data_IF_999473333735
#
_entry.id   IF_999473333735
#
_cell.length_a   1.000
_cell.length_b   1.000
_cell.length_c   1.000
_cell.angle_alpha   90.00
_cell.angle_beta   90.00
_cell.angle_gamma   90.00
#
_symmetry.space_group_name_H-M   'P 1'
#
loop_
_entity.id
_entity.type
_entity.pdbx_description
1 polymer ?
#
# COMPACT_ATOMS: atom_id res chain seq x y z
N UNK A 1 -59.99 37.05 6.23
CA UNK A 1 -59.73 35.47 5.00
C UNK A 1 -58.76 35.02 4.32
N UNK A 2 -58.13 34.10 4.40
CA UNK A 2 -57.27 33.61 3.57
C UNK A 2 -55.46 34.32 3.74
N UNK A 3 -54.60 33.98 4.05
CA UNK A 3 -54.30 32.42 4.25
C UNK A 3 -52.66 32.72 2.87
N UNK A 4 -51.59 32.58 3.35
CA UNK A 4 -50.14 31.86 2.53
C UNK A 4 -49.96 31.73 1.83
N UNK A 5 -49.03 32.12 1.00
CA UNK A 5 -48.55 31.44 0.43
C UNK A 5 -47.04 31.66 0.28
N UNK A 6 -46.21 31.15 1.19
CA UNK A 6 -44.71 31.44 1.24
C UNK A 6 -44.15 30.39 0.16
N UNK A 7 -43.91 31.13 -0.82
CA UNK A 7 -42.92 29.83 -2.08
C UNK A 7 -41.53 30.18 -1.37
N UNK A 8 -41.21 28.76 -0.09
CA UNK A 8 -39.78 28.39 -0.43
C UNK A 8 -39.38 27.53 -2.03
N UNK A 9 -38.80 28.58 -2.40
CA UNK A 9 -37.68 28.13 -2.87
C UNK A 9 -37.00 26.73 -2.97
N UNK A 10 -36.93 25.59 -3.12
CA UNK A 10 -36.70 24.19 -2.79
C UNK A 10 -35.12 24.50 -3.35
N UNK A 11 -34.23 25.38 -2.77
CA UNK A 11 -32.70 24.48 -3.22
C UNK A 11 -32.76 22.81 -3.51
N UNK A 12 -32.99 22.82 -4.55
CA UNK A 12 -32.10 21.64 -4.73
C UNK A 12 -30.85 21.49 -5.00
N UNK A 13 -30.36 21.31 -3.95
CA UNK A 13 -29.05 20.80 -3.74
C UNK A 13 -28.17 19.81 -4.20
N UNK A 14 -28.20 19.52 -5.32
CA UNK A 14 -27.86 18.44 -5.77
C UNK A 14 -26.68 17.94 -5.31
N UNK A 15 -26.75 16.64 -4.44
CA UNK A 15 -25.96 15.58 -3.34
C UNK A 15 -24.56 15.78 -4.36
N UNK A 16 -23.65 16.63 -4.05
CA UNK A 16 -22.78 16.43 -4.50
C UNK A 16 -21.96 15.82 -3.42
N UNK A 17 -21.52 14.24 -4.14
CA UNK A 17 -20.44 13.32 -3.37
C UNK A 17 -19.35 14.27 -2.88
N UNK A 18 -19.16 13.96 -1.78
CA UNK A 18 -17.72 14.10 -0.88
C UNK A 18 -16.50 13.61 -2.05
N UNK A 19 -15.51 14.44 -2.27
CA UNK A 19 -14.59 14.05 -2.81
C UNK A 19 -13.61 13.28 -1.68
N UNK A 20 -13.08 11.72 -2.32
CA UNK A 20 -12.60 11.41 -1.80
C UNK A 20 -10.98 10.74 -2.08
N UNK A 21 -10.27 10.90 -1.87
CA UNK A 21 -8.53 10.54 -2.10
C UNK A 21 -8.49 9.23 -1.60
N UNK A 22 -8.20 8.33 -2.02
CA UNK A 22 -8.01 7.23 -1.49
C UNK A 22 -5.95 7.02 -1.95
N UNK A 23 -5.18 6.76 -1.07
CA UNK A 23 -4.15 6.62 -1.03
C UNK A 23 -2.94 5.51 -0.60
N UNK A 24 -2.54 4.38 -1.13
CA UNK A 24 -2.02 3.71 -1.14
C UNK A 24 -0.24 3.39 -1.10
N UNK A 25 0.19 1.97 -0.77
CA UNK A 25 1.88 2.16 -0.63
C UNK A 25 2.45 2.08 -2.10
N UNK A 26 2.72 2.27 -2.90
CA UNK A 26 3.72 1.59 -3.97
C UNK A 26 4.40 -0.19 -3.82
N UNK A 27 4.22 -1.04 -4.52
CA UNK A 27 4.79 -2.22 -3.90
C UNK A 27 6.31 -2.38 -5.21
N UNK A 28 7.04 -3.30 -4.32
CA UNK A 28 8.18 -3.53 -4.39
C UNK A 28 7.87 -4.15 -5.85
N UNK A 29 7.62 -5.16 -5.95
CA UNK A 29 7.25 -6.02 -7.28
C UNK A 29 6.28 -4.80 -8.70
N UNK A 30 7.46 -4.50 -9.22
CA UNK A 30 6.86 -3.69 -10.36
C UNK A 30 7.14 -4.26 -12.04
N UNK A 31 6.45 -3.95 -12.47
CA UNK A 31 6.43 -4.22 -14.18
C UNK A 31 7.94 -4.10 -15.12
N UNK A 32 8.29 -4.65 -15.68
CA UNK A 32 9.78 -4.25 -16.70
C UNK A 32 10.71 -4.47 -15.26
N UNK A 33 11.97 -4.69 -16.03
CA UNK A 33 13.50 -4.43 -14.76
C UNK A 33 13.76 -3.04 -14.79
N UNK A 34 14.14 -2.77 -13.13
CA UNK A 34 14.73 -1.21 -12.68
C UNK A 34 15.65 -1.29 -13.72
N UNK A 35 16.12 -0.51 -14.66
CA UNK A 35 17.39 -0.13 -15.40
C UNK A 35 18.07 0.37 -13.96
N UNK A 36 19.66 0.14 -14.04
CA UNK A 36 20.57 0.27 -13.04
C UNK A 36 20.54 1.46 -12.66
N UNK A 37 20.31 2.34 -13.34
CA UNK A 37 20.57 3.82 -12.98
C UNK A 37 19.08 4.65 -11.82
N UNK A 38 18.08 3.58 -11.99
CA UNK A 38 17.17 4.09 -11.15
C UNK A 38 17.07 3.24 -10.30
N UNK A 39 17.97 2.39 -9.56
CA UNK A 39 17.76 1.48 -8.19
C UNK A 39 18.81 2.33 -7.43
N UNK A 40 18.14 2.28 -6.22
CA UNK A 40 18.73 3.52 -5.24
C UNK A 40 19.99 3.06 -4.50
N UNK A 41 20.17 1.62 -4.67
CA UNK A 41 21.73 1.03 -4.48
C UNK A 41 22.50 1.47 -5.79
N UNK A 42 22.28 2.17 -6.37
CA UNK A 42 23.07 2.84 -7.58
C UNK A 42 23.59 3.97 -7.42
N UNK A 43 22.93 4.81 -6.51
CA UNK A 43 23.53 6.35 -5.96
C UNK A 43 24.82 6.04 -5.53
N UNK A 44 25.37 7.20 -5.56
CA UNK A 44 26.80 7.80 -5.09
C UNK A 44 26.59 7.75 -3.18
N UNK A 45 27.89 7.49 -2.80
CA UNK A 45 27.69 7.97 -1.68
C UNK A 45 27.41 8.94 -1.28
N UNK A 46 27.01 9.55 -0.25
CA UNK A 46 27.02 10.92 0.12
C UNK A 46 25.60 10.95 1.04
N UNK A 47 25.00 12.57 1.47
CA UNK A 47 24.16 12.73 2.74
C UNK A 47 22.72 12.02 2.07
N UNK A 48 21.65 11.76 2.48
CA UNK A 48 20.47 11.96 1.84
C UNK A 48 19.77 12.53 1.27
N UNK A 49 20.37 14.08 0.91
CA UNK A 49 19.66 15.28 0.63
C UNK A 49 20.76 14.58 -1.10
N UNK A 50 22.14 14.72 -1.16
CA UNK A 50 22.46 14.60 -2.57
C UNK A 50 22.03 13.33 -2.67
N UNK A 51 21.90 12.76 -2.31
CA UNK A 51 21.07 10.95 -2.79
C UNK A 51 19.74 11.46 -3.53
N UNK A 52 18.60 12.20 -2.65
CA UNK A 52 17.25 12.63 -2.88
C UNK A 52 17.96 13.54 -4.19
N UNK A 53 18.71 14.29 -4.99
CA UNK A 53 19.06 15.28 -5.50
C UNK A 53 19.33 14.36 -7.18
N UNK A 54 20.05 13.31 -6.65
CA UNK A 54 20.81 12.62 -8.25
C UNK A 54 19.16 11.97 -8.19
N UNK A 55 18.73 11.45 -7.21
CA UNK A 55 17.81 10.67 -8.06
C UNK A 55 17.03 11.22 -8.40
N UNK A 56 15.85 12.31 -8.31
CA UNK A 56 15.01 13.28 -8.43
C UNK A 56 15.77 13.76 -10.38
N UNK A 57 16.85 14.27 -10.25
CA UNK A 57 17.99 14.11 -11.53
C UNK A 57 17.60 12.75 -12.56
N UNK A 58 17.91 11.41 -12.12
CA UNK A 58 17.68 10.47 -12.82
C UNK A 58 16.46 10.03 -13.28
N UNK A 59 15.41 9.87 -12.48
CA UNK A 59 14.39 9.85 -12.50
C UNK A 59 13.52 11.02 -13.77
N UNK A 60 13.81 12.68 -13.39
CA UNK A 60 13.30 13.37 -14.20
C UNK A 60 13.75 13.17 -15.90
N UNK A 61 15.11 12.34 -16.02
CA UNK A 61 15.62 11.62 -17.29
C UNK A 61 15.16 10.36 -17.42
N UNK A 62 14.22 9.63 -17.52
CA UNK A 62 13.55 8.48 -17.58
C UNK A 62 12.81 8.43 -18.99
N UNK A 63 12.87 8.04 -19.74
CA UNK A 63 11.97 7.88 -21.01
C UNK A 63 10.92 6.82 -21.12
N UNK A 64 11.19 5.53 -20.72
CA UNK A 64 10.65 4.59 -20.51
C UNK A 64 8.99 4.42 -19.70
N UNK A 65 8.25 5.08 -19.73
CA UNK A 65 7.10 5.50 -19.09
C UNK A 65 6.10 4.80 -19.33
N UNK A 66 4.92 3.93 -18.05
CA UNK A 66 3.88 3.64 -17.99
C UNK A 66 2.84 4.15 -16.82
N UNK A 67 1.74 4.04 -17.08
CA UNK A 67 0.41 4.49 -15.97
C UNK A 67 1.00 3.81 -14.36
N UNK A 68 0.97 4.42 -13.26
CA UNK A 68 1.58 3.58 -11.92
C UNK A 68 0.37 2.81 -12.03
N UNK A 69 -0.77 2.97 -12.39
CA UNK A 69 -1.53 1.63 -12.73
C UNK A 69 -1.02 0.31 -13.12
N UNK A 70 -0.37 0.53 -14.06
CA UNK A 70 0.19 -0.86 -14.91
C UNK A 70 1.68 -1.31 -14.57
N UNK A 71 2.47 -0.47 -13.52
CA UNK A 71 3.80 0.15 -12.96
C UNK A 71 3.17 -1.29 -11.98
N UNK A 72 2.55 -1.02 -10.99
CA UNK A 72 2.76 -1.93 -9.91
C UNK A 72 2.28 -3.17 -10.06
N UNK A 73 2.63 -4.27 -9.40
CA UNK A 73 2.29 -5.73 -9.39
C UNK A 73 1.88 -6.49 -7.73
N UNK A 74 1.46 -7.23 -8.10
CA UNK A 74 1.71 -8.20 -6.75
C UNK A 74 -0.27 -8.38 -5.98
N UNK A 75 -0.41 -9.02 -4.90
CA UNK A 75 -1.59 -9.10 -4.79
C UNK A 75 -1.98 -8.25 -3.80
N UNK A 76 -1.17 -7.30 -3.18
CA UNK A 76 -1.53 -5.96 -2.71
C UNK A 76 -1.78 -5.14 -3.63
N UNK A 77 -1.19 -5.00 -4.69
CA UNK A 77 -2.36 -4.16 -6.11
C UNK A 77 -3.14 -4.56 -6.65
N UNK A 78 -3.54 -5.92 -6.56
CA UNK A 78 -4.66 -6.30 -7.46
C UNK A 78 -5.67 -5.86 -6.48
N UNK A 79 -5.84 -5.61 -5.17
CA UNK A 79 -6.86 -4.96 -4.57
C UNK A 79 -6.92 -3.39 -4.75
N UNK A 80 -5.70 -2.77 -4.08
CA UNK A 80 -5.28 -1.56 -4.04
C UNK A 80 -5.66 -0.52 -5.31
N UNK A 81 -5.54 -1.02 -6.95
CA UNK A 81 -6.11 -0.72 -7.46
C UNK A 81 -7.65 -0.12 -8.30
N UNK A 82 -8.66 -1.22 -7.47
CA UNK A 82 -9.87 -0.86 -6.96
C UNK A 82 -10.58 -0.15 -6.27
N UNK A 83 -9.62 -0.06 -5.00
CA UNK A 83 -10.27 0.84 -3.95
C UNK A 83 -10.78 2.25 -4.41
N UNK A 84 -10.40 3.00 -5.26
CA UNK A 84 -11.39 4.58 -5.79
C UNK A 84 -12.57 3.82 -6.24
N UNK A 85 -12.76 3.03 -6.72
CA UNK A 85 -14.02 2.42 -7.73
C UNK A 85 -15.05 2.41 -6.37
N UNK A 86 -14.48 1.48 -5.65
CA UNK A 86 -14.87 0.80 -4.56
C UNK A 86 -15.82 2.27 -3.09
N UNK A 87 -14.31 3.16 -3.21
CA UNK A 87 -15.23 4.70 -2.35
C UNK A 87 -16.28 5.02 -3.04
N UNK A 88 -15.80 5.08 -4.65
CA UNK A 88 -17.32 6.26 -5.01
C UNK A 88 -16.99 7.33 -6.15
N UNK A 89 -17.68 7.44 -7.12
CA UNK A 89 -17.22 8.37 -8.43
C UNK A 89 -16.43 8.96 -8.08
N UNK A 90 -16.35 10.07 -7.17
CA UNK A 90 -16.22 11.21 -7.32
C UNK A 90 -14.23 10.83 -6.42
N UNK A 91 -14.09 9.55 -6.38
CA UNK A 91 -12.85 8.98 -5.51
C UNK A 91 -11.45 8.82 -6.66
N UNK A 92 -10.63 9.42 -5.91
CA UNK A 92 -8.62 9.67 -6.82
C UNK A 92 -8.20 8.45 -6.44
N UNK A 93 -7.64 7.72 -6.54
CA UNK A 93 -6.90 6.61 -6.61
C UNK A 93 -5.34 7.63 -6.64
N UNK A 94 -4.25 7.52 -4.99
CA UNK A 94 -2.77 8.20 -5.53
C UNK A 94 -2.04 6.66 -4.72
N UNK A 95 -0.48 6.79 -5.44
CA UNK A 95 0.46 5.88 -4.50
C UNK A 95 1.49 6.72 -3.98
N UNK A 96 1.34 6.43 -2.47
CA UNK A 96 2.54 7.05 -2.10
C UNK A 96 3.82 6.27 -1.95
N UNK A 97 4.92 6.52 -2.91
CA UNK A 97 6.10 6.19 -3.49
C UNK A 97 7.29 6.36 -2.90
N UNK A 98 8.05 5.48 -2.56
CA UNK A 98 9.87 5.90 -1.99
C UNK A 98 10.34 6.53 -2.89
N UNK A 99 9.92 5.87 -4.11
CA UNK A 99 10.69 6.47 -5.39
C UNK A 99 10.11 7.82 -6.15
N UNK A 100 9.08 7.98 -6.48
CA UNK A 100 8.27 9.19 -7.09
C UNK A 100 7.39 9.80 -6.25
N UNK A 101 7.65 10.10 -4.73
CA UNK A 101 6.37 11.11 -3.96
C UNK A 101 5.13 10.57 -4.25
N UNK A 102 4.36 11.33 -3.76
CA UNK A 102 2.59 11.02 -4.52
C UNK A 102 2.78 11.28 -5.37
N UNK A 103 1.86 9.89 -6.24
CA UNK A 103 1.39 10.53 -7.33
C UNK A 103 0.67 10.14 -7.69
N UNK A 104 -0.81 10.13 -8.76
CA UNK A 104 -1.64 9.67 -9.37
C UNK A 104 -1.43 8.96 -10.26
N UNK A 105 -2.47 7.49 -10.11
CA UNK A 105 -2.18 6.39 -10.18
C UNK A 105 -2.22 6.38 -11.96
N UNK A 106 -2.04 7.38 -12.54
CA UNK A 106 -2.49 8.06 -13.81
C UNK A 106 -1.23 8.38 -14.16
N UNK A 107 -0.57 8.67 -13.59
CA UNK A 107 0.88 8.93 -13.46
C UNK A 107 1.99 8.09 -14.18
N UNK A 108 2.22 9.17 -15.50
CA UNK A 108 3.54 7.69 -15.92
C UNK A 108 4.76 7.76 -15.33
N UNK A 109 5.12 6.46 -15.33
CA UNK A 109 6.40 6.58 -14.52
C UNK A 109 7.12 5.07 -14.89
N UNK A 110 8.93 5.32 -14.62
CA UNK A 110 9.28 4.28 -14.90
C UNK A 110 9.85 3.10 -14.28
N UNK A 111 10.23 2.14 -14.44
CA UNK A 111 10.56 1.31 -13.69
C UNK A 111 11.46 1.54 -12.59
N UNK A 112 11.39 1.04 -11.16
CA UNK A 112 12.64 1.57 -10.45
C UNK A 112 12.69 0.57 -9.05
N UNK A 113 13.26 0.84 -8.58
CA UNK A 113 13.99 0.32 -7.24
C UNK A 113 14.04 1.12 -6.03
N UNK A 114 13.13 1.60 -4.99
CA UNK A 114 13.36 2.46 -3.97
C UNK A 114 12.43 1.83 -2.69
N UNK A 115 12.95 1.84 -1.90
CA UNK A 115 12.34 1.67 -0.40
C UNK A 115 12.52 2.25 0.79
N UNK A 116 11.61 2.21 1.82
CA UNK A 116 11.66 3.03 2.91
C UNK A 116 12.11 1.78 4.11
N UNK A 117 11.57 0.56 3.46
CA UNK A 117 12.17 -0.67 4.33
C UNK A 117 13.97 -0.46 4.63
N UNK A 118 14.05 -0.84 6.30
CA UNK A 118 15.22 -0.58 6.27
C UNK A 118 16.28 -2.19 5.60
N UNK A 119 17.35 -1.77 5.72
CA UNK A 119 18.12 -3.24 5.10
C UNK A 119 18.30 -3.97 3.85
N UNK A 120 17.30 -3.11 3.17
CA UNK A 120 17.32 -3.42 1.90
C UNK A 120 18.33 -2.74 0.74
N UNK A 121 19.10 -3.13 -0.06
CA UNK A 121 19.60 -2.75 -1.01
C UNK A 121 19.51 -1.50 -1.47
N UNK A 122 18.38 -1.35 -2.08
CA UNK A 122 17.48 -0.21 -2.41
C UNK A 122 16.92 0.99 -1.45
N UNK A 123 17.01 0.26 -0.36
CA UNK A 123 16.66 1.44 1.13
C UNK A 123 17.19 3.05 0.41
N UNK A 124 16.60 3.81 0.62
CA UNK A 124 16.61 5.54 0.29
C UNK A 124 17.28 6.00 1.33
N UNK A 125 17.46 5.49 2.87
CA UNK A 125 18.16 5.72 3.81
C UNK A 125 18.39 4.52 4.79
N UNK A 126 19.47 4.98 5.40
CA UNK A 126 20.14 4.12 6.20
C UNK A 126 19.04 4.12 7.94
N UNK A 127 18.51 5.07 7.71
CA UNK A 127 17.37 5.11 9.00
C UNK A 127 16.17 5.84 9.21
N UNK A 128 15.24 5.75 10.09
CA UNK A 128 13.63 6.68 9.91
C UNK A 128 14.15 8.11 9.59
N UNK A 129 15.17 8.60 10.10
CA UNK A 129 15.20 10.15 10.18
C UNK A 129 15.29 10.16 8.89
N UNK A 130 16.53 9.60 7.87
CA UNK A 130 16.42 9.95 6.57
C UNK A 130 15.38 9.35 5.44
N UNK A 131 14.71 8.27 6.27
CA UNK A 131 13.61 8.07 5.30
C UNK A 131 12.63 9.57 5.07
N UNK A 132 12.08 10.10 6.41
CA UNK A 132 11.50 11.15 6.37
C UNK A 132 12.25 12.49 5.64
N UNK A 133 13.55 13.10 6.02
CA UNK A 133 14.16 13.62 5.05
C UNK A 133 13.91 13.34 3.65
N UNK A 134 14.07 12.17 2.74
CA UNK A 134 14.02 11.68 1.51
C UNK A 134 12.57 12.06 0.91
N UNK A 135 11.57 11.88 2.04
CA UNK A 135 9.98 12.07 1.72
C UNK A 135 9.73 13.73 1.51
N UNK A 136 10.50 14.41 2.31
CA UNK A 136 10.03 15.57 1.99
C UNK A 136 10.62 16.30 1.22
N UNK A 137 12.19 16.04 0.48
CA UNK A 137 12.67 16.34 -0.71
C UNK A 137 12.02 15.83 -1.63
N UNK A 138 11.42 14.88 -1.74
CA UNK A 138 10.41 13.96 -3.13
C UNK A 138 9.41 14.76 -3.08
N UNK A 139 8.55 15.43 -2.29
CA UNK A 139 7.87 16.31 -1.97
C UNK A 139 8.07 17.76 -2.41
N UNK A 140 8.99 18.04 -2.15
CA UNK A 140 9.75 19.41 -2.90
C UNK A 140 10.24 19.21 -4.40
N UNK A 141 9.86 18.25 -5.04
CA UNK A 141 10.57 18.35 -6.80
C UNK A 141 8.85 18.18 -7.27
N UNK A 142 8.74 19.09 -8.24
CA UNK A 142 7.84 19.40 -9.22
C UNK A 142 6.92 17.79 -9.52
N UNK A 143 7.69 17.13 -9.29
CA UNK A 143 7.42 15.63 -10.13
C UNK A 143 7.35 15.71 -11.95
N UNK A 144 6.94 14.84 -12.43
CA UNK A 144 6.57 14.18 -14.08
C UNK A 144 5.43 14.88 -14.44
N UNK A 145 4.20 15.94 -13.59
CA UNK A 145 3.45 16.61 -14.02
C UNK A 145 2.99 17.31 -12.97
N UNK A 146 3.55 18.89 -13.46
CA UNK A 146 3.63 20.02 -13.18
C UNK A 146 2.15 20.16 -12.48
N UNK A 147 2.60 20.91 -11.11
CA UNK A 147 0.88 21.59 -10.79
C UNK A 147 0.04 20.45 -9.70
N UNK A 148 0.64 19.08 -9.90
CA UNK A 148 0.05 18.07 -9.29
C UNK A 148 0.58 18.04 -7.57
N UNK A 149 -0.37 17.50 -6.75
CA UNK A 149 0.20 17.62 -5.25
C UNK A 149 1.04 16.40 -4.74
N UNK A 150 2.39 16.96 -4.55
CA UNK A 150 3.67 15.37 -4.16
C UNK A 150 3.68 15.30 -2.75
N UNK A 151 2.77 15.83 -1.74
CA UNK A 151 2.62 15.59 -0.27
C UNK A 151 1.22 15.30 -0.20
N UNK A 152 0.84 14.83 0.97
CA UNK A 152 -0.34 14.80 1.87
C UNK A 152 -0.87 16.20 2.20
N UNK A 153 0.09 16.54 2.85
CA UNK A 153 -0.24 18.10 3.30
C UNK A 153 -0.64 19.09 1.81
N UNK A 154 -0.06 19.04 0.51
CA UNK A 154 -0.04 19.47 -0.76
C UNK A 154 -1.89 18.96 -1.21
N UNK A 155 -2.14 17.35 -1.02
CA UNK A 155 -2.95 17.05 -1.56
C UNK A 155 -4.47 17.61 -0.87
N UNK A 156 -4.33 18.20 0.62
CA UNK A 156 -5.47 18.04 1.65
C UNK A 156 -5.74 20.11 1.74
N UNK A 157 -4.44 20.76 1.32
CA UNK A 157 -4.73 22.14 0.89
C UNK A 157 -4.93 22.31 -0.19
N UNK A 158 -5.21 21.14 -1.76
CA UNK A 158 -6.08 21.34 -2.38
C UNK A 158 -7.62 21.53 -2.50
N UNK A 159 -7.84 20.27 -1.47
CA UNK A 159 -9.29 19.73 -1.70
C UNK A 159 -9.77 19.42 0.07
N UNK A 160 -9.44 20.82 0.72
CA UNK A 160 -9.62 20.75 2.09
C UNK A 160 -10.89 20.20 2.74
N UNK A 161 -11.73 19.98 2.14
CA UNK A 161 -13.25 19.33 2.58
C UNK A 161 -13.23 17.91 1.68
N UNK A 162 -12.20 17.48 1.25
CA UNK A 162 -12.11 16.04 0.95
C UNK A 162 -12.00 15.00 1.94
N UNK A 163 -12.32 13.77 1.66
CA UNK A 163 -11.78 12.77 2.86
C UNK A 163 -10.54 11.90 2.07
N UNK A 164 -9.76 11.87 2.85
CA UNK A 164 -8.17 11.69 2.78
C UNK A 164 -8.11 10.24 3.42
N UNK A 165 -8.08 8.83 2.63
CA UNK A 165 -7.28 7.52 3.21
C UNK A 165 -6.57 7.20 2.28
N UNK A 166 -5.40 7.07 3.52
CA UNK A 166 -3.89 6.29 3.38
C UNK A 166 -3.83 5.16 4.15
N UNK A 167 -3.60 4.17 2.82
CA UNK A 167 -3.07 2.85 3.43
C UNK A 167 -1.83 2.37 3.26
N UNK A 168 -1.52 2.34 3.94
CA UNK A 168 -0.05 2.54 4.46
C UNK A 168 0.53 1.27 5.31
N UNK A 169 1.86 0.85 4.60
CA UNK A 169 2.74 0.01 5.54
C UNK A 169 3.51 0.70 6.38
N UNK A 170 3.70 -0.24 7.19
CA UNK A 170 4.66 0.43 8.51
C UNK A 170 5.57 1.45 8.24
N UNK A 171 6.53 1.30 6.86
CA UNK A 171 7.51 1.97 7.12
C UNK A 171 7.09 3.34 6.14
N UNK A 172 6.29 3.64 5.26
CA UNK A 172 5.38 4.44 4.52
C UNK A 172 4.57 5.61 5.67
N UNK A 173 3.65 5.02 6.50
CA UNK A 173 3.68 5.28 7.79
C UNK A 173 4.47 6.38 8.47
N UNK A 174 5.72 5.78 8.59
CA UNK A 174 6.75 6.24 9.56
C UNK A 174 7.55 7.59 8.66
N UNK A 175 7.72 6.89 7.55
CA UNK A 175 8.43 7.99 6.66
C UNK A 175 7.56 9.28 5.74
N UNK A 176 6.00 9.12 5.93
CA UNK A 176 5.41 10.20 5.98
C UNK A 176 4.49 10.79 7.30
N UNK A 177 5.21 10.71 8.12
CA UNK A 177 4.39 10.90 9.61
C UNK A 177 3.97 12.54 9.57
N UNK A 178 4.90 13.30 9.67
CA UNK A 178 5.33 14.82 9.72
C UNK A 178 4.32 15.65 8.48
N UNK A 179 4.00 14.41 7.32
CA UNK A 179 3.46 15.13 6.47
C UNK A 179 2.12 14.83 6.43
N UNK A 180 2.30 13.98 7.28
CA UNK A 180 0.29 13.11 7.53
C UNK A 180 -0.34 13.95 8.98
N UNK A 181 0.42 14.40 9.34
CA UNK A 181 -0.05 15.43 10.51
C UNK A 181 -0.27 16.88 10.08
N UNK A 182 0.74 17.08 8.85
CA UNK A 182 0.33 18.57 8.67
C UNK A 182 -0.83 17.91 7.50
N UNK A 183 -1.28 17.58 6.81
CA UNK A 183 -2.07 16.93 5.90
C UNK A 183 -3.62 17.13 7.14
N UNK A 184 -3.37 16.86 8.07
CA UNK A 184 -4.96 16.56 9.06
C UNK A 184 -5.34 17.94 9.53
N UNK A 185 -3.90 18.65 9.79
CA UNK A 185 -4.09 20.36 9.94
C UNK A 185 -4.35 20.68 9.05
N UNK A 186 -4.21 20.77 8.09
CA UNK A 186 -4.60 21.57 6.30
C UNK A 186 -6.56 21.10 6.18
N UNK A 187 -6.76 19.87 6.69
CA UNK A 187 -8.22 19.29 6.31
C UNK A 187 -9.79 20.27 7.06
N UNK A 188 -10.37 20.92 6.44
CA UNK A 188 -11.56 21.52 6.93
C UNK A 188 -11.86 20.55 8.55
N UNK A 189 -12.00 19.36 8.30
CA UNK A 189 -12.50 18.53 9.75
C UNK A 189 -10.90 17.09 9.69
N UNK A 190 -10.30 17.50 11.28
CA UNK A 190 -9.54 16.31 11.26
C UNK A 190 -9.99 14.30 11.27
N UNK A 191 -11.07 14.90 11.37
CA UNK A 191 -11.84 13.43 11.16
C UNK A 191 -12.02 13.08 9.39
N UNK A 192 -11.63 14.10 8.77
CA UNK A 192 -11.29 13.47 7.08
C UNK A 192 -10.36 12.65 6.86
N UNK A 193 -9.39 12.87 7.85
CA UNK A 193 -7.87 12.22 7.55
C UNK A 193 -8.09 10.64 8.17
N UNK A 194 -7.79 9.37 7.51
CA UNK A 194 -8.06 8.39 7.78
C UNK A 194 -6.80 7.47 7.75
N UNK A 195 -5.80 6.72 8.32
CA UNK A 195 -4.61 6.34 8.17
C UNK A 195 -5.10 4.56 8.31
N UNK A 196 -5.08 4.00 7.62
CA UNK A 196 -5.58 2.64 7.07
C UNK A 196 -4.37 1.64 7.50
N UNK A 197 -3.65 0.88 8.61
CA UNK A 197 -2.50 0.14 8.66
C UNK A 197 -2.13 -0.05 10.09
N UNK A 198 -1.00 -0.34 10.43
CA UNK A 198 -0.67 -0.93 11.80
C UNK A 198 -0.42 0.23 12.89
N UNK A 199 -1.06 -0.08 13.89
CA UNK A 199 -1.30 1.34 14.57
C UNK A 199 0.20 0.84 15.83
N UNK A 200 0.19 2.18 16.41
CA UNK A 200 1.25 2.01 17.31
C UNK A 200 2.59 2.21 16.83
N UNK A 201 2.71 2.74 15.59
CA UNK A 201 3.71 3.17 14.77
C UNK A 201 4.42 4.42 14.94
N UNK A 202 3.98 5.41 15.34
CA UNK A 202 4.88 6.70 15.14
C UNK A 202 3.46 7.41 15.91
N UNK A 203 3.80 7.64 17.23
CA UNK A 203 2.81 8.36 18.06
C UNK A 203 2.25 10.36 17.01
N UNK A 204 3.11 10.10 16.37
CA UNK A 204 2.94 11.85 15.56
C UNK A 204 1.29 11.79 14.90
N UNK A 205 0.40 10.42 14.58
CA UNK A 205 0.07 10.06 13.96
C UNK A 205 -0.81 8.84 14.03
N UNK A 206 -0.48 8.20 14.73
CA UNK A 206 -1.65 6.97 15.33
C UNK A 206 -2.84 7.84 15.69
N UNK A 207 -3.05 8.63 16.11
CA UNK A 207 -4.37 9.03 16.27
C UNK A 207 -5.44 8.98 14.77
N UNK A 208 -4.55 9.15 13.81
CA UNK A 208 -5.21 8.87 12.81
C UNK A 208 -5.58 7.83 12.44
N UNK A 209 -4.81 6.77 12.99
CA UNK A 209 -5.23 5.07 12.30
C UNK A 209 -5.48 4.44 12.76
N UNK A 210 -6.60 4.09 11.99
CA UNK A 210 -7.49 2.38 11.94
C UNK A 210 -6.94 1.52 11.77
N UNK A 211 -6.46 0.78 12.84
CA UNK A 211 -5.51 -0.52 12.91
C UNK A 211 -6.10 -1.47 12.37
N UNK A 212 -5.25 -1.87 11.64
CA UNK A 212 -4.99 -2.93 10.67
C UNK A 212 -4.05 -4.24 11.45
N UNK A 213 -4.78 -5.49 12.23
CA UNK A 213 -4.45 -6.73 12.93
C UNK A 213 -4.28 -7.91 12.19
N UNK A 214 -3.16 -8.83 12.51
CA UNK A 214 -3.35 -10.41 12.11
C UNK A 214 -5.07 -11.03 12.41
N UNK A 215 -5.59 -10.57 13.52
CA UNK A 215 -6.53 -11.26 13.74
C UNK A 215 -7.65 -11.13 12.50
N UNK A 216 -8.00 -9.84 11.54
CA UNK A 216 -9.08 -9.76 10.39
C UNK A 216 -8.24 -10.60 8.95
N UNK A 217 -7.12 -11.99 9.40
CA UNK A 217 -6.97 -12.44 8.34
C UNK A 217 -8.02 -13.58 8.00
N UNK A 218 -9.18 -14.13 8.89
CA UNK A 218 -9.82 -15.15 8.74
C UNK A 218 -10.95 -14.42 8.03
N UNK A 219 -11.26 -13.23 8.62
CA UNK A 219 -12.20 -12.82 7.95
C UNK A 219 -12.26 -12.25 6.31
N UNK A 220 -10.98 -11.40 6.36
CA UNK A 220 -10.76 -10.96 4.72
C UNK A 220 -9.48 -11.36 3.76
N UNK A 221 -8.95 -12.68 4.73
CA UNK A 221 -8.24 -13.46 3.68
C UNK A 221 -7.19 -12.95 3.07
N UNK A 222 -6.52 -13.87 2.31
CA UNK A 222 -5.22 -13.13 1.85
C UNK A 222 -3.98 -12.86 2.64
N UNK A 223 -2.88 -12.48 1.98
CA UNK A 223 -1.84 -12.57 2.99
C UNK A 223 -1.55 -11.41 3.28
N UNK A 224 -1.34 -11.64 4.83
CA UNK A 224 -0.16 -10.35 5.83
C UNK A 224 -0.15 -9.20 4.58
N UNK A 225 0.35 -9.50 3.03
CA UNK A 225 0.98 -8.43 2.51
C UNK A 225 0.08 -7.56 1.77
N UNK A 226 -1.56 -8.27 1.91
CA UNK A 226 -2.79 -7.89 1.09
C UNK A 226 -3.65 -7.12 2.33
N UNK A 227 -3.52 -7.54 3.48
CA UNK A 227 -4.33 -7.44 4.12
C UNK A 227 -5.07 -5.73 4.58
N UNK A 228 -3.90 -4.95 5.05
CA UNK A 228 -4.30 -3.65 4.34
C UNK A 228 -4.91 -3.18 3.55
N UNK A 229 -4.78 -3.25 2.78
CA UNK A 229 -5.38 -3.14 0.95
C UNK A 229 -6.69 -4.05 0.88
N UNK A 230 -7.10 -4.62 1.79
CA UNK A 230 -8.36 -5.69 1.62
C UNK A 230 -8.47 -5.21 2.98
N UNK A 231 -8.83 -4.31 4.43
CA UNK A 231 -9.17 -4.11 5.15
C UNK A 231 -9.74 -2.78 4.40
N UNK A 232 -8.83 -1.92 3.67
CA UNK A 232 -9.62 -0.56 3.22
C UNK A 232 -10.94 -0.94 2.34
N UNK A 233 -10.39 -1.94 1.40
CA UNK A 233 -11.82 -2.71 0.63
C UNK A 233 -12.57 -2.61 1.65
N UNK A 234 -13.00 -3.18 2.72
CA UNK A 234 -14.14 -3.73 3.41
C UNK A 234 -14.88 -2.85 3.99
N UNK A 235 -13.71 -2.16 4.73
CA UNK A 235 -14.42 -0.73 5.15
C UNK A 235 -15.15 0.34 4.60
N UNK A 236 -14.56 0.74 3.26
CA UNK A 236 -14.90 1.50 2.17
C UNK A 236 -16.27 1.02 1.55
N UNK A 237 -16.35 -0.10 1.14
CA UNK A 237 -17.19 -0.86 0.58
C UNK A 237 -18.72 -0.82 1.62
N UNK A 238 -18.22 -1.27 2.95
CA UNK A 238 -19.57 -1.06 3.79
C UNK A 238 -19.54 0.36 3.84
N UNK A 239 -18.75 1.67 4.24
CA UNK A 239 -18.94 2.51 4.30
C UNK A 239 -19.73 3.43 3.31
N UNK A 240 -19.44 2.95 1.86
CA UNK A 240 -20.37 3.44 0.83
C UNK A 240 -21.81 2.71 0.73
N UNK A 241 -22.25 1.21 0.88
CA UNK A 241 -23.37 1.13 1.31
C UNK A 241 -24.11 1.62 2.57
N UNK A 242 -23.49 2.44 3.46
CA UNK A 242 -24.43 3.33 4.32
C UNK A 242 -24.90 4.92 3.69
N UNK A 243 -24.74 5.22 2.88
CA UNK A 243 -25.15 6.19 2.31
C UNK A 243 -24.42 7.69 2.88
N UNK A 244 -23.61 7.44 3.72
CA UNK A 244 -22.92 8.44 4.92
C UNK A 244 -22.03 9.07 4.09
N UNK A 245 -20.91 10.24 4.51
CA UNK A 245 -19.63 10.75 4.22
C UNK A 245 -18.91 10.15 4.46
N UNK A 246 -17.30 9.71 3.74
CA UNK A 246 -16.69 8.77 4.33
C UNK A 246 -15.89 9.85 5.69
N UNK A 247 -15.58 9.45 6.66
CA UNK A 247 -14.60 10.04 7.64
C UNK A 247 -14.00 8.85 8.60
N UNK A 248 -13.21 8.87 9.27
CA UNK A 248 -12.22 8.12 10.17
C UNK A 248 -13.52 7.59 11.31
N UNK A 249 -14.09 8.59 11.58
CA UNK A 249 -15.05 7.61 12.74
C UNK A 249 -15.71 6.40 12.46
N UNK A 250 -16.19 7.03 11.60
CA UNK A 250 -17.40 5.70 10.49
C UNK A 250 -16.56 4.40 10.14
N UNK A 251 -14.91 4.56 9.61
CA UNK A 251 -14.48 3.56 9.25
C UNK A 251 -13.72 2.72 10.28
N UNK A 252 -13.46 3.59 11.65
CA UNK A 252 -12.90 3.05 12.62
C UNK A 252 -13.97 2.08 13.28
N UNK A 253 -15.25 2.56 13.01
CA UNK A 253 -16.15 1.76 13.86
C UNK A 253 -16.18 0.08 13.08
N UNK A 254 -16.83 0.86 11.61
CA UNK A 254 -16.30 -0.63 11.01
C UNK A 254 -15.42 -1.22 10.92
N UNK A 255 -14.37 -1.17 10.94
CA UNK A 255 -13.29 -2.10 11.34
C UNK A 255 -12.92 -2.86 12.68
N UNK A 256 -13.73 -2.22 13.39
CA UNK A 256 -13.91 -2.42 15.14
C UNK A 256 -14.52 -3.55 15.13
N UNK A 257 -15.83 -3.41 14.69
CA UNK A 257 -16.82 -4.53 14.57
C UNK A 257 -16.31 -5.89 13.57
N UNK A 258 -15.92 -5.33 12.54
CA UNK A 258 -14.94 -6.50 12.06
C UNK A 258 -13.79 -7.30 12.56
N UNK A 259 -12.88 -7.07 13.17
CA UNK A 259 -12.22 -7.16 14.33
C UNK A 259 -12.64 -7.88 15.02
N UNK A 260 -13.37 -7.59 15.95
CA UNK A 260 -14.71 -7.97 17.11
C UNK A 260 -15.33 -9.46 16.40
N UNK A 261 -16.46 -9.31 15.19
CA UNK A 261 -16.35 -10.31 15.01
C UNK A 261 -15.55 -11.27 14.25
N UNK A 262 -14.44 -11.34 14.24
CA UNK A 262 -13.24 -11.81 14.05
C UNK A 262 -13.08 -13.24 14.60
N UNK A 263 -13.30 -14.38 13.78
CA UNK A 263 -13.05 -15.78 14.71
C UNK A 263 -11.41 -15.78 15.32
N UNK A 264 -11.37 -16.10 16.86
CA UNK A 264 -10.42 -15.84 18.16
C UNK A 264 -9.71 -16.99 17.04
N UNK A 265 -8.71 -17.18 16.08
CA UNK A 265 -7.62 -18.20 16.02
C UNK A 265 -6.51 -17.92 16.42
N UNK A 266 -5.85 -19.29 17.87
CA UNK A 266 -5.32 -19.25 18.11
C UNK A 266 -3.74 -18.77 17.17
N UNK A 267 -2.87 -18.33 17.83
CA UNK A 267 -1.45 -17.92 16.74
C UNK A 267 -1.38 -19.59 16.38
N UNK A 268 -0.90 -19.55 14.95
CA UNK A 268 -0.23 -20.78 14.41
C UNK A 268 0.93 -20.81 14.84
N UNK A 269 1.71 -21.85 15.77
CA UNK A 269 2.72 -22.19 15.86
C UNK A 269 3.71 -22.03 14.41
N UNK A 270 4.93 -21.21 14.67
CA UNK A 270 5.86 -20.83 14.02
C UNK A 270 6.25 -22.36 13.29
N UNK A 271 6.14 -22.66 12.10
CA UNK A 271 6.55 -23.79 11.56
C UNK A 271 8.12 -23.96 11.41
N UNK A 272 8.37 -25.44 11.80
CA UNK A 272 9.67 -26.11 11.73
C UNK A 272 10.67 -25.54 10.60
N UNK A 273 11.52 -24.35 10.39
CA UNK A 273 12.28 -24.37 9.30
C UNK A 273 13.12 -25.71 9.20
N UNK A 274 13.19 -25.67 7.71
CA UNK A 274 13.62 -27.04 6.82
C UNK A 274 15.00 -26.38 6.79
N UNK A 275 16.37 -27.19 6.59
CA UNK A 275 17.41 -27.20 5.79
C UNK A 275 17.12 -27.82 3.80
N UNK A 276 18.03 -27.00 3.23
CA UNK A 276 17.82 -26.97 1.94
C UNK A 276 17.72 -28.51 1.41
N UNK A 277 18.57 -29.55 1.92
CA UNK A 277 18.45 -30.65 1.92
C UNK A 277 17.10 -31.62 2.28
N UNK A 278 16.65 -31.04 3.03
CA UNK A 278 15.33 -31.84 3.28
C UNK A 278 14.07 -30.97 2.77
N UNK A 279 14.32 -29.90 2.00
CA UNK A 279 12.97 -29.05 0.94
C UNK A 279 13.10 -30.29 -0.25
N UNK A 280 14.56 -30.18 -0.43
CA UNK A 280 14.76 -31.22 -2.03
C UNK A 280 14.40 -32.99 -2.01
N UNK A 281 14.41 -33.21 -0.54
CA UNK A 281 14.20 -34.73 -0.64
C UNK A 281 12.72 -34.92 -0.44
N UNK A 282 12.16 -33.44 0.14
CA UNK A 282 10.55 -33.18 0.18
C UNK A 282 9.62 -33.19 -1.32
N UNK A 283 10.67 -32.29 -1.48
CA UNK A 283 10.40 -31.77 -3.15
C UNK A 283 10.39 -33.37 -4.11
N UNK A 284 11.51 -34.20 -4.56
CA UNK A 284 11.62 -35.22 -4.84
C UNK A 284 10.51 -36.56 -4.65
N UNK A 285 10.60 -36.38 -3.01
CA UNK A 285 9.20 -37.35 -3.23
C UNK A 285 7.67 -37.45 -3.33
N UNK A 286 7.53 -35.59 -3.71
CA UNK A 286 6.02 -35.47 -4.24
C UNK A 286 6.09 -35.78 -5.78
N UNK A 287 6.95 -35.11 -6.41
CA UNK A 287 7.40 -35.29 -8.17
C UNK A 287 7.08 -36.91 -8.77
N UNK A 288 7.63 -37.71 -8.07
CA UNK A 288 7.24 -38.88 -8.25
C UNK A 288 6.00 -39.23 -8.36
N UNK A 289 4.69 -38.63 -7.60
CA UNK A 289 3.38 -39.25 -7.65
C UNK A 289 3.28 -37.98 -8.92
N UNK A 290 3.57 -37.47 -10.05
CA UNK A 290 3.13 -36.67 -10.86
C UNK A 290 3.64 -35.10 -10.34
N UNK A 291 2.84 -34.53 -11.60
CA UNK A 291 2.78 -33.01 -11.50
C UNK A 291 2.39 -31.98 -11.12
N UNK A 292 3.19 -31.31 -10.57
CA UNK A 292 2.48 -30.46 -9.41
C UNK A 292 2.81 -29.16 -9.50
N UNK A 293 2.38 -28.05 -8.63
CA UNK A 293 2.54 -26.72 -8.80
C UNK A 293 3.91 -26.40 -7.51
N UNK A 294 4.80 -25.74 -8.02
CA UNK A 294 5.36 -25.05 -6.11
C UNK A 294 4.88 -24.62 -5.49
N UNK A 295 3.31 -23.75 -5.55
CA UNK A 295 2.75 -23.51 -4.70
C UNK A 295 2.00 -23.92 -4.11
N UNK A 296 1.35 -24.82 -5.14
CA UNK A 296 0.54 -26.24 -3.57
C UNK A 296 1.74 -26.85 -3.14
N UNK A 297 2.58 -27.74 -3.62
CA UNK A 297 3.30 -28.54 -2.94
C UNK A 297 4.07 -27.66 -1.45
N UNK A 298 4.36 -26.23 -1.75
CA UNK A 298 4.97 -25.78 -0.49
C UNK A 298 3.60 -25.16 0.36
N UNK A 299 1.95 -25.12 -0.27
CA UNK A 299 0.86 -25.45 0.66
C UNK A 299 0.81 -26.38 1.75
N UNK A 300 1.07 -27.96 1.13
CA UNK A 300 1.47 -29.02 1.31
C UNK A 300 2.75 -29.26 2.57
N UNK A 301 4.09 -29.05 2.48
CA UNK A 301 4.71 -28.48 3.22
C UNK A 301 4.29 -27.88 4.26
N UNK A 302 3.73 -26.62 4.37
CA UNK A 302 3.31 -25.52 5.46
C UNK A 302 1.78 -26.72 6.26
N UNK A 303 1.02 -27.50 5.76
CA UNK A 303 0.28 -27.98 6.73
C UNK A 303 0.76 -29.25 7.21
N UNK A 304 2.37 -29.77 7.18
CA UNK A 304 2.74 -30.39 8.06
C UNK A 304 3.39 -29.98 8.89
N UNK A 305 3.14 -28.75 9.39
CA UNK A 305 3.84 -27.99 10.35
C UNK A 305 5.33 -27.30 10.18
N UNK A 306 5.93 -27.66 8.80
CA UNK A 306 6.98 -27.28 8.34
C UNK A 306 6.93 -25.81 7.77
N UNK A 307 8.43 -25.41 7.57
CA UNK A 307 8.32 -23.92 7.20
C UNK A 307 9.52 -23.71 5.78
N UNK A 308 9.08 -23.54 5.05
CA UNK A 308 10.16 -22.63 4.06
C UNK A 308 9.66 -21.30 3.29
N UNK A 309 10.70 -20.61 3.04
CA UNK A 309 10.56 -19.10 2.40
C UNK A 309 10.25 -19.21 0.79
N UNK A 310 9.22 -18.54 0.50
CA UNK A 310 8.59 -18.98 -0.99
C UNK A 310 9.58 -18.73 -2.01
N UNK A 311 10.59 -18.19 -1.96
CA UNK A 311 11.55 -17.57 -3.29
C UNK A 311 12.40 -18.81 -3.25
N UNK A 312 12.54 -19.17 -2.03
CA UNK A 312 13.61 -20.55 -1.97
C UNK A 312 13.09 -21.72 -2.19
N UNK A 313 11.94 -22.11 -1.85
CA UNK A 313 11.35 -23.40 -2.24
C UNK A 313 11.14 -23.22 -3.86
N UNK A 314 10.64 -22.02 -4.50
CA UNK A 314 10.35 -22.44 -6.00
C UNK A 314 12.00 -22.41 -6.48
N UNK A 315 13.01 -21.82 -6.04
CA UNK A 315 14.26 -22.27 -6.76
C UNK A 315 14.90 -23.70 -6.73
N UNK A 316 14.57 -24.03 -5.42
CA UNK A 316 14.66 -25.54 -5.18
C UNK A 316 13.94 -26.33 -6.29
N UNK A 317 12.45 -26.23 -6.01
CA UNK A 317 11.35 -26.79 -6.74
C UNK A 317 11.81 -27.12 -8.53
N UNK A 318 12.23 -25.73 -9.00
CA UNK A 318 12.46 -25.46 -10.59
C UNK A 318 14.12 -26.33 -10.46
N UNK A 319 14.65 -26.14 -9.56
CA UNK A 319 16.18 -27.02 -9.61
C UNK A 319 15.79 -28.71 -9.40
N UNK A 320 14.81 -29.46 -8.97
CA UNK A 320 14.40 -30.81 -8.94
C UNK A 320 13.51 -31.22 -10.02
N UNK A 321 12.61 -30.25 -10.86
CA UNK A 321 11.50 -30.56 -11.27
C UNK A 321 12.79 -30.69 -13.33
N UNK A 322 14.04 -29.91 -12.95
CA UNK A 322 14.68 -29.92 -14.28
C UNK A 322 15.65 -31.19 -14.53
N UNK A 323 15.92 -31.67 -12.74
CA UNK A 323 16.92 -32.62 -12.72
C UNK A 323 16.13 -34.09 -12.83
N UNK A 324 14.83 -33.98 -12.56
CA UNK A 324 14.16 -35.03 -12.91
C UNK A 324 13.24 -35.01 -14.05
N UNK A 325 13.58 -34.31 -15.19
CA UNK A 325 12.42 -34.53 -16.52
C UNK A 325 11.42 -34.02 -16.49
N UNK A 326 10.78 -33.31 -15.54
CA UNK A 326 9.13 -32.78 -15.52
C UNK A 326 9.54 -31.27 -16.01
N UNK A 327 8.63 -31.45 -17.19
CA UNK A 327 8.47 -29.87 -17.62
C UNK A 327 6.83 -28.68 -16.88
#
# INVERSE_FOLDING_TARGET
MDLAACSTVNDIAGQHGQTVHVVVTCTNRKRGVAPEHLRVRSLGTGSVDVRCEEWVQRLSAASAARPASDMYAGEHWLIARGLAEIAGEDATLWVCSAGYGLIRVDARIAPYAATFAAGHEDSVAPDMAGARRWWEQLAAWDGLQAGQPRSFTALARRDPDAAIVAVLSEPYLRACATDLRDAAKALTSEDSLSIIGPGGRSSEVDEFVIPVTAALTPVLGGSLLSLNARAAAHVLEAGRASGEPVSRSMLAKLMADATAGAPQTAPKAPGIRMADEEVRAFIRKHLVYGPTSATALLRELRRSGRSCEQARFRELFLAEARSGGWR
#
